data_IF_838725722094
#
_entry.id   IF_838725722094
#
_cell.length_a   1.000
_cell.length_b   1.000
_cell.length_c   1.000
_cell.angle_alpha   90.00
_cell.angle_beta   90.00
_cell.angle_gamma   90.00
#
_symmetry.space_group_name_H-M   'P 1'
#
loop_
_entity.id
_entity.type
_entity.pdbx_description
1 polymer ?
#
# COMPACT_ATOMS: atom_id res chain seq x y z
N UNK A 1 -2.52 24.33 46.92
CA UNK A 1 -1.53 22.68 47.45
C UNK A 1 -2.31 21.52 46.19
N UNK A 2 -1.85 21.07 45.77
CA UNK A 2 -2.63 20.14 44.47
C UNK A 2 -2.18 18.91 44.91
N UNK A 3 -2.72 17.81 45.82
CA UNK A 3 -2.56 16.55 46.15
C UNK A 3 -2.02 15.65 44.92
N UNK A 4 -1.27 15.26 44.99
CA UNK A 4 -0.84 14.43 43.58
C UNK A 4 -0.66 12.65 44.07
N UNK A 5 -1.65 11.98 43.86
CA UNK A 5 -1.74 10.82 44.30
C UNK A 5 -1.17 9.96 43.44
N UNK A 6 0.21 9.25 43.98
CA UNK A 6 1.31 8.54 43.47
C UNK A 6 0.56 7.16 43.24
N UNK A 7 0.66 6.49 42.58
CA UNK A 7 0.64 4.79 42.61
C UNK A 7 1.93 4.56 41.88
N UNK A 8 2.25 3.74 42.98
CA UNK A 8 3.73 2.90 43.15
C UNK A 8 3.40 1.47 41.91
N UNK A 9 3.07 1.44 40.98
CA UNK A 9 3.09 -0.26 40.44
C UNK A 9 5.11 -0.41 40.58
N UNK A 10 4.89 -1.85 41.35
CA UNK A 10 5.94 -2.47 41.36
C UNK A 10 5.93 -4.19 40.54
N UNK A 11 6.84 -3.60 39.24
CA UNK A 11 6.74 -4.71 38.65
C UNK A 11 7.72 -5.25 38.72
N UNK A 12 7.43 -7.10 39.23
CA UNK A 12 8.41 -8.17 39.62
C UNK A 12 8.62 -8.68 38.09
N UNK A 13 9.82 -8.98 37.92
CA UNK A 13 10.21 -9.94 36.85
C UNK A 13 10.02 -10.96 37.31
N UNK A 14 9.02 -11.72 35.98
CA UNK A 14 8.37 -13.09 35.72
C UNK A 14 9.65 -13.60 34.97
N UNK A 15 10.35 -15.05 36.15
CA UNK A 15 11.13 -15.96 35.08
C UNK A 15 9.97 -17.15 34.54
N UNK A 16 10.79 -17.44 33.17
CA UNK A 16 9.22 -18.44 32.86
C UNK A 16 10.27 -19.73 33.33
N UNK A 17 8.91 -20.45 34.16
CA UNK A 17 8.97 -21.74 33.69
C UNK A 17 8.02 -22.51 34.38
N UNK A 18 7.54 -23.81 33.46
CA UNK A 18 6.57 -25.19 33.73
C UNK A 18 5.35 -25.17 33.71
N UNK A 19 4.50 -25.53 32.62
CA UNK A 19 2.73 -25.96 32.65
C UNK A 19 2.95 -27.24 33.52
N UNK A 20 1.41 -27.25 33.97
CA UNK A 20 0.43 -28.29 34.19
C UNK A 20 -0.43 -27.98 35.43
N UNK A 21 -1.45 -26.72 35.32
CA UNK A 21 -2.83 -27.19 35.65
C UNK A 21 -4.03 -26.38 35.17
N UNK A 22 -4.55 -26.67 34.84
CA UNK A 22 -6.08 -26.41 34.46
C UNK A 22 -6.44 -26.58 35.05
N UNK A 23 -8.12 -25.36 35.12
CA UNK A 23 -9.14 -24.89 35.67
C UNK A 23 -9.39 -24.89 37.24
N UNK A 24 -9.24 -24.18 38.27
CA UNK A 24 -10.09 -23.84 39.20
C UNK A 24 -10.64 -22.48 40.16
N UNK A 25 -11.32 -21.50 38.86
CA UNK A 25 -11.47 -20.39 39.98
C UNK A 25 -12.40 -19.57 38.48
N UNK A 26 -13.44 -20.05 37.75
CA UNK A 26 -14.18 -19.72 36.79
C UNK A 26 -15.28 -19.04 38.12
N UNK A 27 -15.31 -19.28 39.19
CA UNK A 27 -16.02 -19.08 40.26
C UNK A 27 -15.02 -17.47 40.95
N UNK A 28 -14.10 -17.42 40.69
CA UNK A 28 -13.58 -15.92 41.56
C UNK A 28 -13.43 -15.07 40.50
N UNK A 29 -13.71 -15.66 38.92
CA UNK A 29 -13.84 -14.25 37.81
C UNK A 29 -15.17 -13.64 37.83
N UNK A 30 -16.37 -14.69 38.16
CA UNK A 30 -17.76 -13.79 38.78
C UNK A 30 -18.13 -12.92 39.38
N UNK A 31 -17.40 -13.40 40.90
CA UNK A 31 -17.17 -12.29 41.95
C UNK A 31 -16.69 -11.22 42.18
N UNK A 32 -16.03 -10.65 40.91
CA UNK A 32 -15.87 -9.26 40.78
C UNK A 32 -16.11 -8.29 40.17
N UNK A 33 -17.32 -9.17 39.43
CA UNK A 33 -18.51 -8.12 38.73
C UNK A 33 -19.65 -8.08 39.06
N UNK A 34 -20.02 -8.38 40.56
CA UNK A 34 -20.71 -8.30 41.45
C UNK A 34 -20.39 -7.02 42.57
N UNK A 35 -19.80 -6.03 42.41
CA UNK A 35 -19.85 -5.29 43.01
C UNK A 35 -21.31 -4.73 43.64
N UNK A 36 -21.52 -5.46 44.85
CA UNK A 36 -22.21 -4.97 46.45
C UNK A 36 -22.04 -3.62 47.07
N UNK A 37 -22.90 -2.65 46.59
CA UNK A 37 -22.78 -1.15 47.60
C UNK A 37 -23.02 -1.58 48.82
N UNK A 38 -22.34 -1.79 49.86
CA UNK A 38 -22.48 -1.87 51.24
C UNK A 38 -22.45 -0.11 51.52
N UNK A 39 -23.42 0.24 51.64
CA UNK A 39 -24.15 1.07 52.82
C UNK A 39 -23.54 0.89 53.89
N UNK A 40 -22.78 1.16 55.28
CA UNK A 40 -22.18 1.36 55.80
C UNK A 40 -23.20 2.21 56.44
N UNK A 41 -24.10 1.59 56.96
CA UNK A 41 -25.52 2.27 58.26
C UNK A 41 -24.35 2.77 59.94
N UNK A 42 -24.07 3.82 59.70
CA UNK A 42 -23.59 4.61 61.16
C UNK A 42 -24.77 4.10 62.46
N UNK A 43 -24.36 3.87 63.71
CA UNK A 43 -25.11 4.11 64.80
C UNK A 43 -25.58 5.06 65.23
N UNK A 44 -27.16 4.95 65.54
CA UNK A 44 -28.11 6.34 65.85
C UNK A 44 -27.63 6.43 66.83
N UNK A 45 -26.76 7.63 67.04
CA UNK A 45 -26.85 7.97 68.90
C UNK A 45 -28.03 9.15 69.00
N UNK A 46 -28.54 9.15 70.21
CA UNK A 46 -29.03 9.95 70.44
C UNK A 46 -29.24 11.04 70.64
N UNK A 47 -30.22 12.23 70.09
CA UNK A 47 -30.00 13.08 69.67
C UNK A 47 -31.40 13.94 70.88
N UNK A 48 -31.40 14.30 71.82
CA UNK A 48 -32.74 14.04 72.52
C UNK A 48 -31.67 15.86 73.32
N UNK A 49 -32.84 17.12 73.44
CA UNK A 49 -32.26 18.12 73.85
C UNK A 49 -31.35 19.26 73.77
N UNK A 50 -31.29 20.13 72.90
CA UNK A 50 -30.92 21.57 72.69
C UNK A 50 -32.22 22.22 71.68
N UNK A 51 -32.72 23.11 72.66
CA UNK A 51 -33.52 24.46 72.72
C UNK A 51 -33.62 25.01 71.20
N UNK A 52 -34.79 25.08 70.99
CA UNK A 52 -35.23 26.19 70.31
C UNK A 52 -34.96 27.43 70.68
N UNK A 53 -34.30 27.75 69.90
CA UNK A 53 -33.83 29.58 69.91
C UNK A 53 -32.36 29.93 68.96
N UNK A 54 -32.87 30.98 67.63
CA UNK A 54 -31.76 31.43 66.63
C UNK A 54 -31.28 30.65 65.48
N UNK A 55 -32.57 30.51 64.99
CA UNK A 55 -31.76 30.72 63.18
C UNK A 55 -33.08 31.57 62.73
N UNK A 56 -32.69 32.30 63.17
CA UNK A 56 -33.50 33.71 62.05
C UNK A 56 -31.90 34.37 61.32
N UNK A 57 -32.22 34.13 59.71
CA UNK A 57 -31.84 34.54 58.77
C UNK A 57 -30.04 34.58 58.53
N UNK A 58 -29.75 33.59 57.94
CA UNK A 58 -29.27 33.85 56.49
C UNK A 58 -29.32 33.19 55.40
N UNK A 59 -30.17 33.54 54.47
CA UNK A 59 -30.30 33.29 53.36
C UNK A 59 -29.36 33.92 52.31
N UNK A 60 -27.99 33.17 52.38
CA UNK A 60 -26.93 33.40 51.23
C UNK A 60 -27.59 33.18 49.81
N UNK A 61 -28.27 34.91 49.62
CA UNK A 61 -28.54 34.64 48.20
C UNK A 61 -27.17 34.52 47.41
N UNK A 62 -26.91 33.68 46.91
CA UNK A 62 -25.47 33.50 46.08
C UNK A 62 -25.92 34.07 44.73
N UNK A 63 -25.62 35.30 44.69
CA UNK A 63 -25.66 35.85 43.20
C UNK A 63 -24.82 35.46 42.72
N UNK A 64 -24.97 34.37 41.87
CA UNK A 64 -24.08 33.91 40.47
C UNK A 64 -23.87 34.99 39.54
N UNK A 65 -22.75 35.82 39.48
CA UNK A 65 -22.34 36.63 38.05
C UNK A 65 -23.29 36.05 36.84
N UNK A 66 -23.91 37.10 36.00
CA UNK A 66 -24.83 37.02 34.94
C UNK A 66 -23.85 35.78 34.03
N UNK A 67 -24.52 35.38 33.27
CA UNK A 67 -23.67 34.28 32.17
C UNK A 67 -22.78 35.17 30.62
N UNK A 68 -21.75 35.32 31.10
CA UNK A 68 -21.25 36.25 29.84
C UNK A 68 -21.20 35.41 28.89
N UNK A 69 -22.25 35.64 27.97
CA UNK A 69 -22.13 34.80 26.67
C UNK A 69 -20.83 35.36 25.94
N UNK A 70 -20.63 34.07 25.53
CA UNK A 70 -18.91 34.23 24.80
C UNK A 70 -19.79 33.87 23.23
N UNK A 71 -19.05 34.56 22.22
CA UNK A 71 -19.20 34.32 20.70
C UNK A 71 -17.88 33.28 20.43
N UNK A 72 -18.19 33.67 19.29
CA UNK A 72 -17.58 32.12 18.13
C UNK A 72 -16.14 32.86 18.23
N UNK A 73 -15.53 32.72 17.77
CA UNK A 73 -13.94 33.19 17.65
C UNK A 73 -13.85 33.07 15.79
N UNK A 74 -14.45 32.72 15.10
CA UNK A 74 -14.83 33.12 13.67
C UNK A 74 -16.05 34.23 13.31
N UNK A 75 -17.02 34.39 14.28
CA UNK A 75 -18.01 34.49 14.41
C UNK A 75 -18.17 35.29 15.61
N UNK A 76 -17.35 36.58 15.77
CA UNK A 76 -17.93 37.31 16.91
C UNK A 76 -19.25 38.18 16.73
N UNK A 77 -20.05 38.28 16.04
CA UNK A 77 -21.34 38.42 16.64
C UNK A 77 -22.12 37.29 16.77
N UNK A 78 -21.81 36.23 16.86
CA UNK A 78 -22.47 34.52 16.65
C UNK A 78 -22.39 34.61 18.39
N UNK A 79 -23.32 34.75 19.00
CA UNK A 79 -23.53 34.30 20.21
C UNK A 79 -23.26 32.87 20.54
N UNK A 80 -22.44 32.11 21.35
CA UNK A 80 -22.24 30.26 21.39
C UNK A 80 -21.89 29.92 22.80
N UNK A 81 -22.82 29.00 23.28
CA UNK A 81 -22.52 28.34 24.69
C UNK A 81 -21.91 27.01 24.41
N UNK A 82 -21.29 26.41 22.97
CA UNK A 82 -20.67 25.31 22.39
C UNK A 82 -19.22 25.89 22.22
N UNK A 83 -18.31 24.82 23.04
CA UNK A 83 -17.01 25.04 22.77
C UNK A 83 -16.52 23.44 22.21
N UNK A 84 -15.32 23.45 21.69
CA UNK A 84 -14.41 22.65 20.99
C UNK A 84 -14.21 21.55 22.14
N UNK A 85 -14.27 20.26 21.94
CA UNK A 85 -14.03 19.44 23.05
C UNK A 85 -12.76 19.20 23.21
N UNK A 86 -11.92 19.79 22.42
CA UNK A 86 -10.56 19.64 21.98
C UNK A 86 -9.86 20.57 22.28
N UNK A 87 -10.27 21.82 22.35
CA UNK A 87 -9.17 23.20 22.42
C UNK A 87 -10.33 23.91 23.58
N UNK A 88 -11.26 23.74 23.94
CA UNK A 88 -12.05 24.32 24.86
C UNK A 88 -12.58 25.87 24.55
N UNK A 89 -12.25 26.23 22.74
CA UNK A 89 -12.35 27.36 22.03
C UNK A 89 -14.22 27.39 22.49
N UNK A 90 -14.88 28.60 22.16
CA UNK A 90 -16.10 29.04 21.71
C UNK A 90 -16.33 28.69 20.22
N UNK A 91 -17.21 28.52 19.88
CA UNK A 91 -17.37 27.98 18.48
C UNK A 91 -18.79 27.38 17.89
N UNK A 92 -19.74 28.33 17.25
CA UNK A 92 -20.97 28.01 16.96
C UNK A 92 -21.30 27.42 15.75
N UNK A 93 -22.72 26.45 15.93
CA UNK A 93 -23.08 25.30 15.56
C UNK A 93 -22.15 25.32 13.74
N UNK A 94 -22.20 26.03 13.00
CA UNK A 94 -21.74 26.53 11.75
C UNK A 94 -20.01 26.03 11.67
N UNK A 95 -19.51 26.46 12.57
CA UNK A 95 -18.32 26.14 12.83
C UNK A 95 -17.62 24.66 13.29
N UNK A 96 -18.36 24.14 14.22
CA UNK A 96 -18.17 22.28 15.02
C UNK A 96 -18.51 21.69 13.89
N UNK A 97 -17.77 20.74 13.97
CA UNK A 97 -17.86 19.38 13.30
C UNK A 97 -18.18 17.98 14.03
N UNK A 98 -18.94 17.25 13.86
CA UNK A 98 -19.17 16.31 14.75
C UNK A 98 -18.13 15.20 15.12
N UNK A 99 -17.28 15.08 16.09
CA UNK A 99 -16.51 14.11 16.28
C UNK A 99 -17.07 12.83 17.08
N UNK A 100 -16.27 11.49 17.17
CA UNK A 100 -16.67 10.46 17.83
C UNK A 100 -16.81 10.78 19.22
N UNK A 101 -16.03 12.23 19.97
CA UNK A 101 -16.25 12.12 21.10
C UNK A 101 -16.38 13.42 20.73
N UNK A 102 -17.90 14.22 21.43
CA UNK A 102 -18.11 15.87 21.20
C UNK A 102 -18.09 16.58 19.94
N UNK A 103 -17.39 17.58 19.64
CA UNK A 103 -17.33 18.45 18.45
C UNK A 103 -15.98 19.25 18.71
N UNK A 104 -15.49 19.19 17.77
CA UNK A 104 -13.64 19.80 17.01
C UNK A 104 -14.69 20.72 15.95
N UNK A 105 -13.63 21.88 16.68
CA UNK A 105 -13.89 23.16 15.53
C UNK A 105 -12.95 23.01 14.17
N UNK A 106 -13.36 23.94 13.03
CA UNK A 106 -12.84 23.67 12.17
C UNK A 106 -11.23 23.81 12.27
N UNK A 107 -10.97 24.46 13.04
CA UNK A 107 -8.94 24.42 13.05
C UNK A 107 -8.51 23.04 13.95
N UNK A 108 -8.95 23.24 14.64
CA UNK A 108 -8.48 21.78 15.22
C UNK A 108 -8.67 20.34 14.32
N UNK A 109 -9.99 20.14 13.56
CA UNK A 109 -10.10 19.60 12.36
C UNK A 109 -9.22 19.48 11.08
N UNK A 110 -8.33 20.69 10.70
CA UNK A 110 -7.49 21.32 10.07
C UNK A 110 -6.16 20.39 10.62
N UNK A 111 -5.62 20.96 11.47
CA UNK A 111 -4.42 20.44 12.43
C UNK A 111 -4.78 19.01 12.82
N UNK A 112 -5.73 18.35 12.77
CA UNK A 112 -5.69 16.79 12.97
C UNK A 112 -5.63 16.06 11.56
N UNK A 113 -5.56 16.70 10.12
CA UNK A 113 -5.37 16.41 9.13
C UNK A 113 -3.80 16.05 9.07
N UNK A 114 -3.81 14.78 8.69
CA UNK A 114 -2.59 14.16 8.06
C UNK A 114 -1.67 15.28 7.19
N UNK A 115 -0.67 14.77 7.43
CA UNK A 115 0.30 16.00 6.30
C UNK A 115 -0.02 15.31 4.84
N UNK A 116 -0.17 16.33 3.56
CA UNK A 116 -0.08 15.94 2.80
C UNK A 116 0.41 14.85 1.83
N UNK A 117 1.67 14.45 2.50
CA UNK A 117 2.40 13.08 1.75
C UNK A 117 1.57 11.97 2.54
N UNK A 118 1.05 11.83 3.53
CA UNK A 118 0.36 10.76 4.06
C UNK A 118 -0.49 10.52 3.32
N UNK A 119 -1.54 11.71 2.90
CA UNK A 119 -2.81 11.91 2.56
C UNK A 119 -2.83 11.21 0.81
N UNK A 120 -1.46 11.31 0.42
CA UNK A 120 -1.25 10.83 -0.92
C UNK A 120 -0.99 9.13 -0.50
N UNK A 121 -0.09 9.14 -0.02
CA UNK A 121 0.15 7.90 0.57
C UNK A 121 -1.23 6.85 0.79
N UNK A 122 -2.19 7.35 1.89
CA UNK A 122 -2.94 6.64 1.54
C UNK A 122 -3.91 6.46 0.22
N UNK A 123 -3.79 7.36 -0.66
CA UNK A 123 -4.72 7.08 -1.43
C UNK A 123 -3.91 6.22 -2.64
N UNK A 124 -3.02 6.67 -2.77
CA UNK A 124 -2.16 5.17 -3.08
C UNK A 124 -2.19 3.86 -2.26
N UNK A 125 -2.38 3.31 -1.27
CA UNK A 125 -2.68 2.27 -0.53
C UNK A 125 -4.41 1.82 -0.86
N UNK A 126 -4.93 2.59 -1.54
CA UNK A 126 -6.34 2.36 -2.21
C UNK A 126 -6.13 2.17 -3.44
N UNK A 127 -5.79 2.64 -3.94
CA UNK A 127 -5.19 1.97 -5.55
C UNK A 127 -3.74 1.26 -5.62
N UNK A 128 -4.33 -0.06 -5.15
CA UNK A 128 -3.25 -0.76 -5.15
C UNK A 128 -2.54 -1.19 -6.29
N UNK A 129 -3.49 -1.79 -7.61
CA UNK A 129 -2.99 -2.30 -8.70
C UNK A 129 -3.40 -1.31 -10.03
N UNK A 130 -3.87 0.17 -9.70
CA UNK A 130 -3.69 0.91 -11.07
C UNK A 130 -3.44 0.40 -12.36
N UNK A 131 -2.32 0.83 -11.98
CA UNK A 131 -0.96 0.39 -13.10
C UNK A 131 -1.34 -1.09 -14.15
N UNK A 132 -1.23 -2.11 -12.98
CA UNK A 132 -1.44 -3.51 -13.43
C UNK A 132 -2.74 -3.87 -13.85
N UNK A 133 -4.06 -3.28 -13.69
CA UNK A 133 -5.35 -3.26 -14.34
C UNK A 133 -5.19 -2.77 -15.50
N UNK A 134 -4.82 -1.85 -15.66
CA UNK A 134 -3.94 -0.78 -16.96
C UNK A 134 -3.64 -1.39 -18.07
N UNK A 135 -2.51 -2.24 -17.62
CA UNK A 135 -1.32 -3.10 -18.62
C UNK A 135 -2.40 -4.09 -18.80
N UNK A 136 -3.15 -4.55 -17.92
CA UNK A 136 -3.66 -6.11 -18.66
C UNK A 136 -5.20 -5.59 -19.19
N UNK A 137 -5.52 -4.58 -19.15
CA UNK A 137 -6.61 -3.88 -20.01
C UNK A 137 -6.31 -3.35 -21.46
N UNK A 138 -4.71 -3.09 -21.59
CA UNK A 138 -4.35 -2.72 -22.73
C UNK A 138 -3.84 -3.85 -23.31
N UNK A 139 -3.63 -5.29 -22.64
CA UNK A 139 -2.94 -6.39 -23.53
C UNK A 139 -4.36 -7.40 -23.83
N UNK A 140 -5.50 -7.16 -23.17
CA UNK A 140 -6.86 -7.74 -23.85
C UNK A 140 -7.35 -6.86 -25.03
N UNK A 141 -7.12 -5.56 -25.19
CA UNK A 141 -7.57 -4.52 -25.77
C UNK A 141 -6.93 -4.97 -27.16
N UNK A 142 -5.57 -4.98 -27.07
CA UNK A 142 -4.58 -5.39 -28.40
C UNK A 142 -4.69 -6.36 -29.09
N UNK A 143 -5.02 -7.61 -28.03
CA UNK A 143 -5.26 -9.02 -28.03
C UNK A 143 -6.96 -9.03 -29.23
N UNK A 144 -7.81 -8.56 -28.39
CA UNK A 144 -9.46 -8.58 -29.43
C UNK A 144 -9.16 -7.63 -30.45
N UNK A 145 -8.35 -6.28 -30.77
CA UNK A 145 -8.33 -6.02 -31.87
C UNK A 145 -7.78 -6.52 -32.61
N UNK A 146 -6.30 -7.66 -32.61
CA UNK A 146 -5.95 -8.05 -34.07
C UNK A 146 -7.00 -9.55 -34.15
N UNK A 147 -7.87 -9.76 -33.50
CA UNK A 147 -8.59 -10.97 -33.57
C UNK A 147 -9.95 -10.25 -34.48
N UNK A 148 -10.34 -8.69 -34.37
CA UNK A 148 -11.23 -8.30 -35.91
C UNK A 148 -10.58 -7.79 -36.80
N UNK A 149 -9.35 -7.00 -36.33
CA UNK A 149 -8.82 -6.44 -37.71
C UNK A 149 -8.05 -6.67 -38.65
N UNK A 150 -7.87 -8.32 -38.46
CA UNK A 150 -6.67 -8.68 -39.67
C UNK A 150 -7.54 -10.07 -40.25
N UNK A 151 -8.59 -10.75 -39.42
CA UNK A 151 -9.28 -11.38 -40.59
C UNK A 151 -8.94 -12.41 -39.87
N UNK A 152 -7.39 -13.26 -39.50
CA UNK A 152 -6.41 -14.27 -39.34
C UNK A 152 -5.53 -13.45 -38.27
N UNK A 153 -5.36 -14.81 -37.00
CA UNK A 153 -4.46 -14.29 -35.96
C UNK A 153 -2.91 -14.35 -36.91
N UNK A 154 -2.71 -14.93 -37.52
CA UNK A 154 -1.50 -15.22 -37.97
C UNK A 154 -0.95 -13.78 -39.15
N UNK A 155 -2.13 -13.16 -39.23
CA UNK A 155 -1.41 -11.66 -40.33
C UNK A 155 -1.33 -10.75 -39.13
N UNK A 156 -2.10 -10.32 -38.25
CA UNK A 156 -1.43 -9.61 -37.12
C UNK A 156 -0.51 -9.71 -36.63
N UNK A 157 0.27 -10.89 -36.25
CA UNK A 157 1.33 -11.38 -35.83
C UNK A 157 2.47 -11.32 -36.52
N UNK A 158 2.58 -11.17 -37.67
CA UNK A 158 3.50 -10.53 -38.97
C UNK A 158 2.94 -8.89 -38.82
N UNK A 159 2.20 -8.46 -38.93
CA UNK A 159 1.90 -6.66 -39.03
C UNK A 159 2.47 -6.08 -37.90
N UNK A 160 2.61 -6.87 -36.68
CA UNK A 160 2.75 -6.16 -35.32
C UNK A 160 4.32 -6.66 -34.68
N UNK A 161 4.88 -7.92 -35.01
CA UNK A 161 6.23 -8.79 -34.21
C UNK A 161 7.08 -7.83 -34.34
N UNK A 162 8.19 -8.67 -33.50
CA UNK A 162 10.01 -8.05 -33.57
C UNK A 162 10.22 -8.73 -33.99
N UNK A 163 11.05 -8.53 -35.12
CA UNK A 163 12.07 -9.19 -35.62
C UNK A 163 13.95 -8.17 -36.15
N UNK A 164 14.23 -8.25 -36.57
CA UNK A 164 15.42 -6.97 -36.33
C UNK A 164 15.34 -6.79 -38.15
N UNK A 165 14.90 -7.46 -39.09
CA UNK A 165 14.41 -6.92 -40.23
C UNK A 165 13.82 -5.49 -40.57
N UNK A 166 12.54 -5.85 -39.58
CA UNK A 166 11.44 -5.28 -39.52
C UNK A 166 12.22 -3.50 -38.45
N UNK A 167 13.38 -3.51 -37.92
CA UNK A 167 14.30 -2.44 -37.25
C UNK A 167 14.88 -1.61 -38.00
N UNK A 168 15.19 -2.67 -39.00
CA UNK A 168 16.26 -2.08 -40.24
C UNK A 168 15.48 -1.24 -41.59
N UNK A 169 14.54 -1.23 -41.18
CA UNK A 169 13.43 -0.98 -42.00
C UNK A 169 12.43 0.28 -41.09
N UNK A 170 13.38 0.94 -40.50
CA UNK A 170 12.71 1.83 -39.43
C UNK A 170 11.61 2.00 -38.38
N UNK A 171 11.04 0.60 -38.19
CA UNK A 171 9.92 0.24 -37.46
C UNK A 171 10.14 0.38 -36.41
N UNK A 172 10.56 1.12 -35.42
CA UNK A 172 11.16 1.30 -34.49
C UNK A 172 9.80 1.06 -33.40
N UNK A 173 8.62 1.45 -33.64
CA UNK A 173 7.63 1.59 -32.65
C UNK A 173 7.39 0.01 -32.52
N UNK A 174 8.17 -1.06 -33.30
CA UNK A 174 8.06 -2.20 -32.73
C UNK A 174 8.20 -2.92 -31.72
N UNK A 175 9.39 -2.55 -30.92
CA UNK A 175 10.01 -2.46 -29.70
C UNK A 175 8.89 -2.64 -28.73
N UNK A 176 7.90 -1.68 -28.90
CA UNK A 176 6.58 -1.63 -27.40
C UNK A 176 5.71 -2.22 -28.09
N UNK A 177 5.13 -1.75 -29.73
CA UNK A 177 4.00 -2.76 -29.86
C UNK A 177 4.14 -4.08 -30.06
N UNK A 178 5.11 -5.13 -30.01
CA UNK A 178 4.87 -6.18 -30.10
C UNK A 178 4.93 -6.87 -28.48
N UNK A 179 5.14 -6.16 -27.67
CA UNK A 179 5.40 -6.36 -26.00
C UNK A 179 3.90 -6.49 -25.94
N UNK A 180 2.61 -6.37 -26.72
CA UNK A 180 1.22 -6.51 -25.95
C UNK A 180 0.87 -7.82 -26.89
N UNK A 181 1.10 -7.83 -28.38
CA UNK A 181 0.46 -8.83 -28.86
C UNK A 181 0.55 -10.45 -28.40
N UNK A 182 -0.08 -11.05 -28.72
CA UNK A 182 -0.15 -12.26 -28.01
C UNK A 182 -0.62 -13.52 -28.80
N UNK A 183 -0.14 -14.61 -29.08
CA UNK A 183 0.32 -15.87 -29.65
C UNK A 183 -1.24 -17.04 -28.97
N UNK A 184 -2.33 -16.65 -29.15
CA UNK A 184 -3.83 -17.40 -28.70
C UNK A 184 -3.60 -16.99 -27.42
N UNK A 185 -4.58 -17.95 -26.75
CA UNK A 185 -5.46 -17.71 -25.76
C UNK A 185 -5.17 -17.56 -24.39
N UNK A 186 -4.44 -18.86 -24.92
CA UNK A 186 -3.44 -19.90 -22.90
C UNK A 186 -2.27 -18.62 -23.16
N UNK A 187 -1.64 -18.37 -24.16
CA UNK A 187 -0.80 -17.69 -24.15
C UNK A 187 -0.82 -16.16 -23.46
N UNK A 188 -2.20 -15.29 -23.84
CA UNK A 188 -2.92 -13.88 -22.95
C UNK A 188 -2.97 -14.19 -21.60
N UNK A 189 -3.76 -15.66 -21.91
CA UNK A 189 -4.48 -15.50 -19.92
C UNK A 189 -3.35 -16.19 -18.63
N UNK A 190 -2.42 -16.60 -19.22
CA UNK A 190 -1.29 -16.99 -18.47
C UNK A 190 -0.17 -16.05 -18.22
N UNK A 191 -0.26 -14.91 -19.01
CA UNK A 191 0.76 -13.50 -18.83
C UNK A 191 -0.27 -12.58 -18.24
N UNK A 192 -1.52 -12.61 -18.37
CA UNK A 192 -2.57 -11.34 -17.62
C UNK A 192 -2.67 -11.77 -16.25
N UNK A 193 -2.45 -13.54 -15.84
CA UNK A 193 -2.47 -14.13 -14.53
C UNK A 193 -0.89 -14.19 -13.73
N UNK A 194 -0.15 -13.93 -14.58
CA UNK A 194 1.32 -13.88 -13.95
C UNK A 194 1.36 -12.27 -13.52
N UNK A 195 1.12 -11.04 -14.86
CA UNK A 195 1.02 -9.93 -14.57
C UNK A 195 0.43 -9.46 -13.05
N UNK A 196 -1.21 -10.56 -13.20
CA UNK A 196 -1.76 -9.58 -11.56
C UNK A 196 -1.38 -10.13 -10.50
N UNK A 197 -0.86 -11.17 -10.26
CA UNK A 197 -0.42 -11.73 -9.21
C UNK A 197 1.22 -11.01 -9.48
N UNK A 198 1.68 -10.72 -9.74
CA UNK A 198 3.08 -9.93 -9.62
C UNK A 198 2.84 -8.40 -9.55
N UNK A 199 1.76 -7.68 -9.79
CA UNK A 199 1.19 -6.27 -9.79
C UNK A 199 0.80 -6.40 -8.50
N UNK A 200 -0.03 -7.21 -8.03
CA UNK A 200 -0.49 -7.18 -6.53
C UNK A 200 1.09 -7.46 -5.20
N UNK A 201 2.07 -7.94 -5.95
CA UNK A 201 3.12 -7.59 -4.89
C UNK A 201 3.76 -6.17 -4.94
N UNK A 202 4.64 -5.95 -6.46
CA UNK A 202 5.18 -4.82 -6.64
C UNK A 202 4.54 -3.28 -7.02
N UNK A 203 3.48 -3.31 -7.18
CA UNK A 203 2.81 -2.18 -7.54
C UNK A 203 2.68 -1.38 -5.79
N UNK A 204 1.91 -2.11 -5.10
CA UNK A 204 2.29 -1.49 -3.56
C UNK A 204 3.82 -1.27 -3.14
N UNK A 205 4.17 -2.25 -3.74
CA UNK A 205 5.59 -1.68 -2.98
C UNK A 205 6.56 -0.72 -3.64
N UNK A 206 5.82 -0.54 -5.15
CA UNK A 206 7.19 0.99 -5.72
C UNK A 206 6.41 1.96 -6.15
N UNK A 207 4.70 1.86 -6.13
CA UNK A 207 3.78 2.85 -6.53
C UNK A 207 3.48 2.45 -8.26
N UNK A 208 2.39 2.97 -8.91
CA UNK A 208 2.09 2.91 -9.99
C UNK A 208 3.52 3.42 -10.47
N UNK A 209 3.53 4.49 -10.97
CA UNK A 209 4.73 5.33 -11.69
C UNK A 209 6.09 3.98 -12.13
N UNK A 210 6.60 3.80 -10.71
CA UNK A 210 7.73 3.21 -10.79
C UNK A 210 7.31 1.44 -11.21
N UNK A 211 6.17 0.76 -11.08
CA UNK A 211 6.04 -0.58 -11.38
C UNK A 211 5.93 -0.13 -12.95
N UNK A 212 5.32 1.00 -13.24
CA UNK A 212 5.50 0.80 -14.66
C UNK A 212 6.59 0.64 -15.82
N UNK A 213 7.30 1.45 -14.91
CA UNK A 213 8.73 2.00 -15.50
C UNK A 213 9.44 0.53 -15.12
N UNK A 214 9.35 -0.38 -14.24
CA UNK A 214 10.33 -1.57 -14.29
C UNK A 214 9.46 -2.57 -15.54
N UNK A 215 7.87 -2.66 -15.21
CA UNK A 215 7.49 -3.39 -16.65
C UNK A 215 8.22 -2.98 -17.53
N UNK A 216 8.26 -1.44 -18.33
CA UNK A 216 8.74 -0.96 -19.30
C UNK A 216 10.04 -1.61 -19.63
N UNK A 217 10.66 -1.46 -18.42
CA UNK A 217 12.40 -1.79 -18.58
C UNK A 217 12.58 -3.13 -18.88
N UNK A 218 11.76 -4.10 -18.16
CA UNK A 218 12.08 -5.72 -18.28
C UNK A 218 11.32 -6.32 -19.74
N UNK A 219 10.54 -5.14 -20.27
CA UNK A 219 9.63 -5.50 -21.49
C UNK A 219 10.90 -5.28 -22.48
N UNK A 220 11.89 -3.83 -22.56
CA UNK A 220 12.56 -3.56 -23.45
C UNK A 220 14.19 -4.22 -23.33
N UNK A 221 14.42 -4.75 -21.89
CA UNK A 221 15.52 -5.89 -22.15
C UNK A 221 14.99 -7.17 -22.73
N UNK A 222 13.51 -7.87 -22.46
CA UNK A 222 13.43 -8.72 -23.53
C UNK A 222 13.22 -8.35 -25.23
N UNK A 223 13.06 -7.19 -25.66
CA UNK A 223 12.88 -7.17 -26.79
C UNK A 223 14.74 -6.86 -27.51
N UNK A 224 15.35 -6.56 -26.74
CA UNK A 224 16.74 -6.60 -26.97
C UNK A 224 17.48 -7.89 -27.09
N UNK A 225 17.28 -8.59 -25.91
CA UNK A 225 17.78 -10.30 -25.49
C UNK A 225 16.67 -10.89 -26.99
N UNK A 226 15.81 -11.00 -27.26
CA UNK A 226 15.13 -11.31 -28.54
C UNK A 226 15.72 -11.29 -29.73
N UNK A 227 15.88 -9.81 -30.18
CA UNK A 227 16.61 -9.69 -31.37
C UNK A 227 18.59 -9.85 -31.24
N UNK A 228 19.06 -9.88 -29.89
CA UNK A 228 20.50 -10.39 -29.86
C UNK A 228 20.69 -12.04 -30.33
N UNK A 229 19.59 -12.94 -29.65
CA UNK A 229 19.67 -14.44 -29.66
C UNK A 229 18.82 -15.02 -31.20
N UNK A 230 17.85 -14.49 -31.41
CA UNK A 230 16.98 -14.89 -32.40
C UNK A 230 16.47 -13.60 -33.34
N UNK A 231 17.75 -12.79 -34.22
CA UNK A 231 17.45 -11.86 -35.06
C UNK A 231 16.32 -11.91 -36.15
N UNK A 232 15.95 -13.23 -36.87
CA UNK A 232 15.53 -13.14 -37.89
C UNK A 232 13.75 -13.75 -37.43
N UNK A 233 13.39 -14.07 -36.22
CA UNK A 233 12.87 -14.80 -35.35
C UNK A 233 11.32 -13.75 -34.96
N UNK A 234 10.73 -14.01 -35.11
CA UNK A 234 9.40 -13.25 -35.10
C UNK A 234 8.68 -13.74 -33.37
N UNK A 235 9.06 -12.52 -32.91
CA UNK A 235 8.52 -12.46 -31.43
C UNK A 235 7.71 -11.33 -30.87
N UNK A 236 6.64 -11.51 -29.99
CA UNK A 236 5.79 -11.18 -29.85
C UNK A 236 5.07 -11.23 -27.68
N UNK A 237 4.31 -10.72 -27.46
CA UNK A 237 4.52 -10.93 -25.60
C UNK A 237 4.62 -10.17 -25.13
N UNK A 238 4.18 -10.00 -23.82
CA UNK A 238 4.26 -9.40 -22.52
C UNK A 238 5.18 -9.81 -21.37
N UNK A 239 5.22 -11.20 -22.69
CA UNK A 239 6.46 -11.95 -21.68
C UNK A 239 7.53 -11.72 -21.00
N UNK A 240 8.34 -11.06 -21.85
CA UNK A 240 9.79 -10.46 -21.56
C UNK A 240 9.89 -9.76 -19.90
N UNK A 241 8.38 -9.03 -20.28
CA UNK A 241 7.84 -7.93 -18.82
C UNK A 241 7.70 -8.61 -17.85
N UNK A 242 6.67 -9.57 -18.24
CA UNK A 242 6.62 -10.63 -16.55
C UNK A 242 7.90 -11.18 -16.16
N UNK A 243 8.52 -12.24 -17.29
CA UNK A 243 9.89 -12.71 -16.80
C UNK A 243 10.48 -11.65 -15.62
N UNK A 244 10.73 -10.71 -16.29
CA UNK A 244 11.85 -9.70 -15.56
C UNK A 244 11.13 -8.70 -14.58
N UNK A 245 9.65 -8.94 -13.96
CA UNK A 245 8.88 -8.68 -12.50
C UNK A 245 8.74 -9.89 -11.38
N UNK A 246 8.88 -11.27 -12.36
CA UNK A 246 9.14 -12.06 -11.57
C UNK A 246 10.73 -12.54 -10.84
N UNK A 247 11.83 -11.73 -11.79
CA UNK A 247 13.06 -11.91 -11.25
C UNK A 247 13.52 -10.55 -10.28
N UNK A 248 12.64 -9.34 -10.53
CA UNK A 248 12.58 -8.32 -9.84
C UNK A 248 12.20 -8.67 -8.65
N UNK A 249 10.95 -9.46 -8.14
CA UNK A 249 10.19 -10.06 -7.19
C UNK A 249 11.13 -10.91 -6.35
N UNK A 250 12.21 -11.59 -7.29
CA UNK A 250 12.90 -12.95 -6.70
C UNK A 250 14.19 -11.65 -5.89
N UNK A 251 14.66 -10.89 -6.56
CA UNK A 251 15.50 -10.17 -5.98
C UNK A 251 15.39 -9.47 -5.20
N UNK A 252 14.10 -8.45 -4.97
CA UNK A 252 13.42 -7.89 -3.94
C UNK A 252 13.27 -8.78 -2.46
N UNK A 253 13.14 -9.73 -2.86
CA UNK A 253 12.61 -10.79 -1.37
C UNK A 253 14.06 -11.42 -1.45
N UNK A 254 14.89 -11.86 -1.75
CA UNK A 254 16.04 -12.06 -1.54
C UNK A 254 17.21 -10.65 -0.53
N UNK A 255 17.23 -9.72 -1.37
CA UNK A 255 17.52 -8.39 -0.72
C UNK A 255 16.84 -8.17 0.57
N UNK A 256 16.12 -8.59 0.79
CA UNK A 256 14.97 -8.34 2.38
C UNK A 256 15.00 -9.51 3.55
N UNK A 257 16.08 -10.90 3.29
CA UNK A 257 16.28 -11.91 3.90
C UNK A 257 15.36 -13.17 3.25
N UNK A 258 14.52 -12.96 2.31
CA UNK A 258 13.82 -13.93 2.04
C UNK A 258 13.57 -14.80 1.09
N UNK A 259 13.65 -16.08 0.94
CA UNK A 259 14.41 -16.75 0.04
C UNK A 259 13.19 -17.09 -1.05
N UNK A 260 13.32 -16.35 -2.26
CA UNK A 260 12.26 -16.15 -2.83
C UNK A 260 11.75 -17.90 -3.47
N UNK A 261 12.41 -19.38 -3.31
CA UNK A 261 11.54 -20.67 -3.05
C UNK A 261 11.01 -20.85 -2.67
N UNK A 262 11.14 -20.27 -1.32
CA UNK A 262 10.11 -20.39 -0.34
C UNK A 262 8.53 -19.53 -0.59
N UNK A 263 8.69 -18.67 -1.71
CA UNK A 263 7.15 -18.18 -1.24
C UNK A 263 6.09 -18.14 -2.77
N UNK A 264 7.44 -19.22 -3.68
CA UNK A 264 6.87 -20.08 -5.07
C UNK A 264 6.74 -19.25 -6.19
N UNK A 265 7.30 -17.68 -6.03
CA UNK A 265 7.45 -17.07 -6.77
C UNK A 265 9.22 -17.67 -7.30
N UNK A 266 10.48 -17.65 -6.76
CA UNK A 266 11.04 -18.20 -7.20
C UNK A 266 11.23 -19.76 -7.75
N UNK A 267 10.12 -20.20 -7.60
CA UNK A 267 9.64 -21.55 -8.27
C UNK A 267 8.82 -21.51 -9.40
N UNK A 268 8.08 -20.77 -9.61
CA UNK A 268 7.47 -19.85 -10.57
C UNK A 268 7.92 -19.45 -11.88
N UNK A 269 8.96 -18.87 -11.69
CA UNK A 269 10.21 -17.85 -12.40
C UNK A 269 10.68 -19.11 -12.73
N UNK A 270 11.54 -20.12 -12.24
CA UNK A 270 12.54 -21.13 -12.65
C UNK A 270 11.61 -22.65 -13.49
N UNK A 271 10.50 -22.60 -13.32
CA UNK A 271 9.93 -22.98 -14.05
C UNK A 271 8.98 -22.46 -15.29
N UNK A 272 9.34 -21.23 -15.37
CA UNK A 272 8.86 -20.79 -16.29
C UNK A 272 9.84 -20.43 -17.25
N UNK A 273 11.19 -20.77 -16.66
CA UNK A 273 12.34 -20.69 -17.44
C UNK A 273 12.46 -22.13 -18.19
N UNK A 274 12.25 -22.76 -17.33
CA UNK A 274 12.49 -24.36 -17.77
C UNK A 274 11.33 -25.09 -19.12
N UNK A 275 10.21 -24.31 -19.17
CA UNK A 275 9.38 -24.19 -20.06
C UNK A 275 9.62 -23.51 -21.39
N UNK A 276 10.47 -22.45 -21.27
CA UNK A 276 11.03 -21.46 -22.29
C UNK A 276 12.18 -22.33 -22.89
N UNK A 277 12.58 -23.14 -22.17
CA UNK A 277 13.99 -24.23 -23.37
C UNK A 277 13.70 -25.34 -23.52
N UNK A 278 12.30 -25.54 -23.08
CA UNK A 278 11.68 -27.15 -23.58
C UNK A 278 11.16 -26.71 -24.10
N UNK A 279 9.69 -25.93 -24.93
CA UNK A 279 8.73 -25.79 -25.75
C UNK A 279 9.40 -24.88 -26.90
N UNK A 280 9.82 -25.59 -28.16
CA UNK A 280 9.73 -25.08 -29.21
C UNK A 280 9.20 -23.87 -29.58
N UNK A 281 9.62 -23.24 -30.08
CA UNK A 281 9.07 -21.62 -30.76
C UNK A 281 8.63 -20.75 -29.64
N UNK A 282 9.09 -20.77 -28.03
CA UNK A 282 9.24 -19.67 -27.38
C UNK A 282 10.77 -19.03 -27.54
N UNK A 283 10.50 -17.80 -27.42
CA UNK A 283 11.57 -16.51 -27.73
C UNK A 283 12.48 -16.77 -26.34
N UNK A 284 13.47 -17.10 -26.09
CA UNK A 284 14.86 -17.73 -25.36
C UNK A 284 15.14 -16.29 -24.98
N UNK A 285 15.05 -15.42 -25.82
CA UNK A 285 16.36 -14.48 -25.55
C UNK A 285 15.10 -13.82 -24.73
N UNK A 286 14.03 -13.60 -25.14
CA UNK A 286 13.12 -12.27 -25.16
C UNK A 286 12.70 -12.69 -23.43
N UNK A 287 12.78 -14.06 -22.90
CA UNK A 287 12.17 -14.87 -21.25
C UNK A 287 13.57 -14.05 -20.69
N UNK A 288 14.48 -15.18 -21.36
CA UNK A 288 16.14 -14.38 -20.39
C UNK A 288 16.68 -12.73 -20.14
N UNK A 289 16.67 -12.04 -21.10
CA UNK A 289 16.89 -10.75 -21.63
C UNK A 289 15.77 -10.08 -20.82
N UNK A 290 14.37 -10.23 -20.63
CA UNK A 290 13.21 -9.57 -19.53
C UNK A 290 14.26 -10.02 -18.10
N UNK A 291 14.16 -11.00 -17.92
CA UNK A 291 14.55 -11.69 -16.66
C UNK A 291 15.62 -11.20 -16.27
N UNK A 292 17.15 -10.96 -16.82
CA UNK A 292 18.35 -10.21 -16.53
C UNK A 292 17.87 -8.90 -16.12
N UNK A 293 17.56 -8.24 -17.28
CA UNK A 293 16.95 -6.94 -17.05
C UNK A 293 16.06 -6.29 -15.81
N UNK A 294 14.95 -7.45 -15.60
CA UNK A 294 14.09 -7.03 -14.06
C UNK A 294 14.92 -7.36 -12.81
N UNK A 295 15.36 -8.28 -12.74
CA UNK A 295 16.72 -8.52 -11.78
C UNK A 295 17.47 -7.03 -12.19
N UNK A 296 18.13 -6.77 -12.68
CA UNK A 296 19.34 -5.53 -12.38
C UNK A 296 18.63 -4.37 -11.80
N UNK A 297 17.22 -4.05 -12.61
CA UNK A 297 16.29 -2.55 -12.33
C UNK A 297 16.10 -3.11 -10.91
N UNK A 298 15.22 -3.91 -10.90
CA UNK A 298 14.48 -4.72 -9.89
C UNK A 298 15.64 -4.49 -8.41
N UNK A 299 16.91 -5.12 -8.34
CA UNK A 299 18.30 -5.00 -7.42
C UNK A 299 17.93 -3.29 -6.81
N UNK A 300 18.35 -2.36 -7.90
CA UNK A 300 17.98 -1.24 -7.74
C UNK A 300 16.63 -0.41 -7.53
N UNK A 301 15.62 -0.81 -7.68
CA UNK A 301 14.36 -0.49 -7.28
C UNK A 301 13.95 -0.50 -5.99
N UNK A 302 14.16 -1.89 -5.46
CA UNK A 302 13.38 -2.48 -4.44
C UNK A 302 14.82 -2.41 -3.21
N UNK A 303 15.40 -2.11 -3.26
CA UNK A 303 16.58 -1.82 -2.33
C UNK A 303 16.07 -1.45 -0.81
N UNK A 304 15.91 -2.45 0.21
CA UNK A 304 15.21 -1.67 1.60
C UNK A 304 16.12 -0.77 2.10
N UNK A 305 15.01 -0.20 3.01
CA UNK A 305 14.82 1.36 3.51
C UNK A 305 16.29 1.48 3.78
N UNK A 306 16.62 0.80 4.83
CA UNK A 306 17.75 0.48 5.70
C UNK A 306 19.32 1.03 4.94
N UNK A 307 19.03 0.00 4.00
CA UNK A 307 20.48 -0.03 3.01
C UNK A 307 20.09 1.07 1.94
N UNK A 308 18.87 1.76 1.59
CA UNK A 308 18.63 2.86 0.94
C UNK A 308 19.65 3.61 0.52
N UNK A 309 20.75 3.52 -1.14
CA UNK A 309 21.33 4.51 -0.89
C UNK A 309 21.24 5.81 -1.77
N UNK A 310 20.37 5.77 -2.43
CA UNK A 310 19.33 7.44 -3.17
C UNK A 310 18.13 7.03 -3.59
N UNK A 311 16.96 7.95 -3.14
CA UNK A 311 15.98 7.81 -4.14
C UNK A 311 15.74 8.14 -5.20
N UNK A 312 16.71 8.32 -5.76
CA UNK A 312 17.18 8.83 -7.05
C UNK A 312 17.18 7.77 -8.28
N UNK A 313 18.29 6.52 -7.63
CA UNK A 313 18.30 5.71 -8.46
C UNK A 313 17.14 4.85 -8.81
N UNK A 314 16.00 4.88 -8.29
CA UNK A 314 14.63 4.29 -8.16
C UNK A 314 13.74 4.77 -9.82
N UNK A 315 14.22 5.56 -9.74
CA UNK A 315 13.94 6.63 -11.25
C UNK A 315 14.90 6.48 -12.40
N UNK A 316 16.17 7.04 -11.84
CA UNK A 316 17.24 6.73 -13.22
C UNK A 316 17.32 5.55 -13.71
N UNK A 317 17.70 3.87 -12.73
CA UNK A 317 18.01 3.08 -13.05
C UNK A 317 16.71 2.19 -14.71
N UNK A 318 15.87 2.17 -14.34
CA UNK A 318 14.85 1.77 -15.34
C UNK A 318 14.87 2.62 -16.67
N UNK A 319 15.24 4.15 -16.82
CA UNK A 319 15.16 4.50 -17.71
C UNK A 319 16.21 4.27 -18.40
N UNK A 320 17.10 4.84 -17.84
CA UNK A 320 18.97 4.10 -17.80
C UNK A 320 18.78 3.21 -18.99
N UNK A 321 18.14 2.03 -18.50
CA UNK A 321 18.26 0.35 -18.45
C UNK A 321 17.25 0.77 -20.23
N UNK A 322 16.19 1.04 -20.34
CA UNK A 322 15.46 1.46 -21.36
C UNK A 322 16.69 1.85 -22.64
N UNK A 323 17.20 2.70 -22.15
CA UNK A 323 18.07 3.38 -23.12
C UNK A 323 19.54 2.89 -23.52
N UNK A 324 19.63 2.21 -23.01
CA UNK A 324 21.06 1.48 -23.24
C UNK A 324 20.32 0.07 -23.78
N UNK A 325 18.77 -0.51 -23.46
CA UNK A 325 18.50 -1.50 -24.66
C UNK A 325 18.28 -1.05 -25.82
N UNK A 326 17.73 0.18 -26.44
CA UNK A 326 17.43 0.61 -27.27
C UNK A 326 19.07 0.96 -28.11
N UNK A 327 19.87 1.43 -27.36
CA UNK A 327 21.35 1.86 -27.84
C UNK A 327 21.49 0.48 -28.28
N UNK A 328 21.69 -0.32 -27.79
CA UNK A 328 22.51 -2.22 -27.73
C UNK A 328 21.54 -2.43 -28.93
N UNK A 329 19.89 -2.56 -29.08
CA UNK A 329 19.63 -2.65 -30.56
C UNK A 329 20.08 -1.82 -31.73
N UNK A 330 20.21 -0.61 -31.82
CA UNK A 330 20.86 0.30 -32.75
C UNK A 330 22.21 -0.59 -32.97
N UNK A 331 23.03 -0.87 -32.07
CA UNK A 331 24.26 -1.36 -32.38
C UNK A 331 23.88 -2.83 -33.57
N UNK A 332 23.12 -3.81 -33.25
CA UNK A 332 22.78 -4.15 -34.38
C UNK A 332 22.34 -4.78 -35.40
N UNK A 333 21.96 -3.37 -36.25
CA UNK A 333 21.86 -2.70 -37.12
C UNK A 333 22.64 -2.48 -38.35
#
# INVERSE_FOLDING_TARGET
>A
MVNHVAVSIRLAPQNASDGKRRWSSLKEFVAQLTGTCHIATRPKQHLADASHRELTRTLFLVTLPPPSLEYCVKHPDTATGRHCTRCDRPACNNCLTPAPVGSHCADCVRSARPPARERVRRWNAVQQIFATRVLIALNVFAFLWTLTSSGSVERSQFDLGLSLVFIQNGEWYRIVTSGFLHFGLLHIGMNMLLLWQLGQLLEPALGQTKFTLLYFASMFGGAAGALALTPNGLTGGASGAVFGLMAAAAVGLQQRGVNPMRTGIGTTLVLNLVITFAIPGISIGGHVGGALMGAIVGYAMLEPRWTRTSPAIAWAAPVIAMALSVFAIGTML
#
